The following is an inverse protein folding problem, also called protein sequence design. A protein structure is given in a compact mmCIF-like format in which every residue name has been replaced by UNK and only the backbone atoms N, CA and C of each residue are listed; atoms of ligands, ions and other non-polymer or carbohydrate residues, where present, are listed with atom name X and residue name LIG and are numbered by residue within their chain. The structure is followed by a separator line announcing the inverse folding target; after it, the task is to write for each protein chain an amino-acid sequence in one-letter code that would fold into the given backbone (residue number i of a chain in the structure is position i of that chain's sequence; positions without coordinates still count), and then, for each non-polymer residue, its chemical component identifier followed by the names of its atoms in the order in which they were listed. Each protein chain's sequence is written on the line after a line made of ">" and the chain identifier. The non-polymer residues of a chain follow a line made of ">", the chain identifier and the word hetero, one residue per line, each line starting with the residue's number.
data_IF_863285562950
#
_entry.id   IF_863285562950
#
_cell.length_a   1.000
_cell.length_b   1.000
_cell.length_c   1.000
_cell.angle_alpha   90.00
_cell.angle_beta   90.00
_cell.angle_gamma   90.00
#
_symmetry.space_group_name_H-M   'P 1'
#
loop_
_entity.id
_entity.type
_entity.pdbx_description
1 polymer ?
#
# COMPACT_ATOMS: atom_id res chain seq x y z
N UNK A 1 6.04 11.38 1.30
CA UNK A 1 4.82 10.23 2.19
C UNK A 1 4.97 10.89 3.43
N UNK A 2 6.34 10.19 4.01
CA UNK A 2 7.25 9.97 4.93
C UNK A 2 7.43 11.50 5.76
N UNK A 3 7.56 12.57 5.02
CA UNK A 3 7.95 14.31 5.42
C UNK A 3 6.23 14.51 5.72
N UNK A 4 5.42 14.21 5.15
CA UNK A 4 4.15 14.69 5.42
C UNK A 4 3.59 14.06 6.66
N UNK A 5 3.87 12.53 7.16
CA UNK A 5 3.77 12.05 8.40
C UNK A 5 3.71 12.35 9.37
N UNK A 6 5.96 12.81 9.13
CA UNK A 6 6.09 13.46 10.30
C UNK A 6 5.82 14.80 10.53
N UNK A 7 5.39 16.04 9.83
CA UNK A 7 5.13 16.99 9.86
C UNK A 7 3.33 17.40 10.36
N UNK A 8 2.75 16.25 10.20
CA UNK A 8 1.47 16.11 10.64
C UNK A 8 0.88 15.21 11.97
N UNK A 9 1.88 14.38 12.19
CA UNK A 9 1.46 12.99 12.99
C UNK A 9 0.79 11.85 12.53
N UNK A 10 -0.08 12.51 11.15
CA UNK A 10 -1.04 10.85 10.48
C UNK A 10 0.47 10.01 10.54
N UNK A 11 -0.21 8.93 10.82
CA UNK A 11 0.56 7.48 10.25
C UNK A 11 1.17 7.15 9.30
N UNK A 12 2.33 6.25 8.83
CA UNK A 12 2.55 6.31 7.48
C UNK A 12 2.00 4.99 7.05
N UNK A 13 0.95 5.01 6.31
CA UNK A 13 0.27 3.40 5.80
C UNK A 13 0.93 2.56 4.94
N UNK A 14 2.18 2.92 4.52
CA UNK A 14 2.69 1.39 3.66
C UNK A 14 2.69 2.15 2.21
N UNK A 15 3.19 1.15 0.88
CA UNK A 15 2.91 1.59 -0.24
C UNK A 15 1.84 1.01 -0.58
N UNK A 16 1.27 1.03 -1.35
CA UNK A 16 0.30 1.23 -2.47
C UNK A 16 0.64 0.47 -3.92
N UNK A 17 0.28 -0.26 -4.45
CA UNK A 17 1.03 -1.01 -5.89
C UNK A 17 -0.70 -0.82 -6.96
N UNK A 18 -0.23 0.10 -7.92
CA UNK A 18 -1.47 0.64 -8.76
C UNK A 18 -0.71 0.39 -10.57
N UNK A 19 0.21 0.92 -10.71
CA UNK A 19 0.67 0.90 -12.39
C UNK A 19 1.79 0.07 -12.19
N UNK A 20 2.00 -1.26 -11.91
CA UNK A 20 2.92 -1.93 -12.01
C UNK A 20 2.81 -3.34 -10.83
N UNK A 21 2.31 -4.64 -11.88
CA UNK A 21 2.88 -5.87 -11.38
C UNK A 21 4.32 -6.30 -10.94
N UNK A 22 4.40 -7.16 -9.63
CA UNK A 22 5.81 -7.27 -9.48
C UNK A 22 6.05 -8.45 -10.08
N UNK A 23 7.30 -8.71 -10.30
CA UNK A 23 7.69 -10.20 -10.41
C UNK A 23 6.99 -11.08 -10.19
N UNK A 24 7.07 -12.50 -10.53
CA UNK A 24 6.02 -13.34 -9.82
C UNK A 24 6.74 -14.18 -8.97
N UNK A 25 7.73 -13.58 -8.19
CA UNK A 25 8.16 -13.93 -6.80
C UNK A 25 7.97 -12.65 -5.93
N UNK A 26 7.52 -11.80 -6.26
CA UNK A 26 6.99 -10.84 -5.54
C UNK A 26 5.57 -10.16 -5.21
N UNK A 27 5.31 -9.12 -4.22
CA UNK A 27 3.97 -9.01 -3.65
C UNK A 27 2.63 -8.97 -4.47
N UNK A 28 2.75 -8.41 -5.63
CA UNK A 28 1.70 -8.59 -6.22
C UNK A 28 1.87 -9.07 -8.05
N UNK A 29 1.91 -10.35 -7.97
CA UNK A 29 2.16 -10.71 -9.20
C UNK A 29 0.89 -11.14 -10.07
N UNK A 30 -0.14 -10.86 -9.73
CA UNK A 30 -1.31 -10.50 -10.44
C UNK A 30 -1.99 -9.89 -10.15
N UNK A 31 -3.06 -9.18 -11.47
CA UNK A 31 -3.77 -7.91 -11.29
C UNK A 31 -4.95 -8.05 -9.75
N UNK A 32 -4.96 -9.25 -9.83
CA UNK A 32 -6.21 -9.89 -7.96
C UNK A 32 -5.16 -9.13 -7.04
N UNK A 33 -3.81 -9.87 -7.02
CA UNK A 33 -2.82 -9.24 -6.03
C UNK A 33 -2.91 -7.98 -5.64
N UNK A 34 -2.48 -7.21 -6.66
CA UNK A 34 -2.30 -5.67 -6.37
C UNK A 34 -3.76 -4.91 -6.33
N UNK A 35 -4.88 -5.62 -6.50
CA UNK A 35 -6.36 -5.02 -5.89
C UNK A 35 -6.10 -5.55 -4.39
N UNK A 36 -5.96 -6.32 -4.12
CA UNK A 36 -5.93 -7.22 -2.75
C UNK A 36 -5.56 -6.39 -1.14
N UNK A 37 -4.10 -6.37 -2.21
CA UNK A 37 -2.89 -5.87 -1.21
C UNK A 37 -3.22 -4.61 -1.23
N UNK A 38 -3.46 -3.85 -2.37
CA UNK A 38 -3.55 -2.14 -2.31
C UNK A 38 -4.93 -1.75 -1.07
N UNK A 39 -5.91 -2.58 -1.64
CA UNK A 39 -7.20 -1.96 -0.71
C UNK A 39 -6.92 -2.57 0.89
N UNK A 40 -6.44 -3.80 1.21
CA UNK A 40 -6.20 -4.63 2.62
C UNK A 40 -5.31 -2.58 3.47
N UNK A 41 -4.01 -2.62 2.69
CA UNK A 41 -2.81 -1.73 3.32
C UNK A 41 -3.90 -0.22 3.64
N UNK A 42 -5.19 0.26 2.82
CA UNK A 42 -6.25 1.28 2.83
C UNK A 42 -6.98 0.69 4.03
N UNK A 43 -7.95 -0.38 4.28
CA UNK A 43 -8.56 -0.58 5.07
C UNK A 43 -7.75 -0.76 6.59
N UNK A 44 -6.50 -1.23 6.65
CA UNK A 44 -5.44 -1.39 7.59
C UNK A 44 -5.31 0.15 8.13
N UNK A 45 -4.69 1.01 7.55
CA UNK A 45 -4.47 2.26 7.54
C UNK A 45 -5.80 3.45 8.09
N UNK A 46 -7.26 2.93 8.08
CA UNK A 46 -8.14 3.52 8.57
C UNK A 46 -8.94 2.71 9.27
N UNK A 47 -8.44 1.85 9.55
CA UNK A 47 -9.28 1.49 11.13
C UNK A 47 -8.49 1.00 12.38
N UNK A 48 -6.84 1.75 12.57
CA UNK A 48 -6.22 2.25 13.14
C UNK A 48 -5.87 3.68 13.88
#
# INVERSE_FOLDING_TARGET
>A
AEQVARETGAKYGGVLYVDSLSAADGPVPTYLDLLRVTTETIAKGLAE
#
